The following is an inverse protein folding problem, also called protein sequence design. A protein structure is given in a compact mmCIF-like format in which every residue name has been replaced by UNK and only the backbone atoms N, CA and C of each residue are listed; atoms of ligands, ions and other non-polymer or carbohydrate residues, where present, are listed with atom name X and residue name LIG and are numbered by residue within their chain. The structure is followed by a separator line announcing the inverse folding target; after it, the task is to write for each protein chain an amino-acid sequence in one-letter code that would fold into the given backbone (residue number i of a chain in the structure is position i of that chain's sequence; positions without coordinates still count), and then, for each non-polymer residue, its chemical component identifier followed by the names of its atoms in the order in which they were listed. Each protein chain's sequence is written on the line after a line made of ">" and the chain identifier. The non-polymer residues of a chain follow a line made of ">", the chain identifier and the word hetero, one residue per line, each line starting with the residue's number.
data_IF_188550568179
#
_entry.id   IF_188550568179
#
_cell.length_a   1.000
_cell.length_b   1.000
_cell.length_c   1.000
_cell.angle_alpha   90.00
_cell.angle_beta   90.00
_cell.angle_gamma   90.00
#
_symmetry.space_group_name_H-M   'P 1'
#
loop_
_entity.id
_entity.type
_entity.pdbx_description
1 polymer ?
#
# COMPACT_ATOMS: atom_id res chain seq x y z
N UNK A 1 -6.12 -18.46 6.00
CA UNK A 1 -4.95 -18.14 7.20
C UNK A 1 -5.42 -18.53 8.26
N UNK A 2 -4.69 -19.03 9.43
CA UNK A 2 -5.10 -18.34 10.82
C UNK A 2 -5.06 -17.08 11.09
N UNK A 3 -6.42 -17.13 12.38
CA UNK A 3 -6.57 -15.79 12.01
C UNK A 3 -5.14 -14.88 13.22
N UNK A 4 -4.16 -15.89 13.91
CA UNK A 4 -3.54 -15.60 14.30
C UNK A 4 -2.25 -14.86 13.58
N UNK A 5 -1.97 -15.67 12.45
CA UNK A 5 -1.00 -14.87 11.45
C UNK A 5 -1.19 -13.68 10.49
N UNK A 6 -3.01 -13.79 10.18
CA UNK A 6 -3.68 -12.42 9.64
C UNK A 6 -2.87 -11.38 10.39
N UNK A 7 -3.71 -11.93 11.74
CA UNK A 7 -3.12 -10.05 12.72
C UNK A 7 -1.71 -9.90 12.79
N UNK A 8 -0.66 -11.07 12.13
CA UNK A 8 0.65 -10.67 12.54
C UNK A 8 0.51 -9.63 11.24
N UNK A 9 0.57 -10.26 9.90
CA UNK A 9 0.66 -10.13 8.87
C UNK A 9 0.09 -8.44 8.77
N UNK A 10 -1.20 -8.07 9.05
CA UNK A 10 -1.89 -7.01 9.34
C UNK A 10 -0.91 -5.91 9.78
N UNK A 11 -0.49 -5.93 11.12
CA UNK A 11 0.31 -5.18 11.79
C UNK A 11 1.53 -5.24 11.22
N UNK A 12 2.46 -5.86 10.60
CA UNK A 12 3.66 -5.90 9.86
C UNK A 12 3.44 -5.22 8.57
N UNK A 13 2.07 -4.81 7.71
CA UNK A 13 1.83 -4.47 6.85
C UNK A 13 1.47 -2.89 7.46
N UNK A 14 0.92 -2.47 8.47
CA UNK A 14 0.50 -1.42 9.02
C UNK A 14 1.74 -0.59 9.67
N UNK A 15 2.73 -1.23 9.95
CA UNK A 15 4.07 -0.74 10.60
C UNK A 15 4.61 -0.30 9.07
N UNK A 16 4.89 -0.88 8.34
CA UNK A 16 5.77 -0.46 7.19
C UNK A 16 5.15 0.79 6.22
N UNK A 17 4.05 1.04 6.70
CA UNK A 17 3.25 2.39 6.12
C UNK A 17 3.53 3.81 7.34
N UNK A 18 3.41 3.32 8.86
CA UNK A 18 3.14 4.01 9.74
C UNK A 18 5.30 4.45 9.90
N UNK A 19 5.04 5.71 9.99
CA UNK A 19 6.95 6.48 9.90
C UNK A 19 7.22 6.40 11.29
N UNK A 20 6.45 5.88 12.41
CA UNK A 20 6.58 5.38 13.49
C UNK A 20 7.53 4.89 14.21
N UNK A 21 8.79 5.17 15.19
CA UNK A 21 9.50 4.26 16.13
C UNK A 21 8.55 3.17 16.51
N UNK A 22 9.23 1.71 16.56
CA UNK A 22 8.38 0.74 16.89
C UNK A 22 7.50 0.62 18.09
N UNK A 23 8.16 1.28 19.20
CA UNK A 23 7.46 1.48 20.49
C UNK A 23 6.41 2.62 20.74
N UNK A 24 6.50 3.46 19.84
CA UNK A 24 4.75 4.31 19.35
C UNK A 24 3.95 3.53 18.88
N UNK A 25 4.30 3.06 17.81
CA UNK A 25 3.28 2.25 17.22
C UNK A 25 2.23 1.24 18.28
N UNK A 26 3.12 -0.03 18.75
CA UNK A 26 2.67 -0.54 19.99
C UNK A 26 1.67 0.59 20.80
N UNK A 27 1.64 1.73 21.35
CA UNK A 27 0.77 2.37 21.71
C UNK A 27 -0.31 3.15 21.04
N UNK A 28 -0.20 3.39 20.11
CA UNK A 28 -1.23 3.66 19.57
C UNK A 28 -2.73 3.00 19.78
N UNK A 29 -3.29 4.30 19.52
CA UNK A 29 -4.81 3.86 19.94
C UNK A 29 -5.21 2.52 19.18
N UNK A 30 -5.00 2.84 17.51
CA UNK A 30 -5.47 1.87 16.17
C UNK A 30 -4.64 0.79 16.60
N UNK A 31 -3.56 0.17 17.28
CA UNK A 31 -2.90 -0.90 17.33
C UNK A 31 -4.01 -1.35 18.62
N UNK A 32 -3.86 -1.12 19.46
CA UNK A 32 -4.90 -1.46 20.73
C UNK A 32 -6.42 -1.90 20.52
N UNK A 33 -6.88 -1.10 19.72
CA UNK A 33 -8.31 -1.49 18.62
C UNK A 33 -8.06 -2.48 17.69
N UNK A 34 -7.50 -2.65 16.99
CA UNK A 34 -7.13 -4.01 15.87
C UNK A 34 -6.91 -5.10 16.76
N UNK A 35 -6.20 -5.16 17.99
CA UNK A 35 -5.95 -6.27 18.73
C UNK A 35 -7.37 -6.65 19.73
N UNK A 36 -8.22 -5.18 20.40
CA UNK A 36 -9.30 -5.64 21.10
C UNK A 36 -10.41 -6.21 19.60
N UNK A 37 -10.77 -5.77 18.96
CA UNK A 37 -11.07 -6.76 17.91
C UNK A 37 -10.81 -8.15 17.45
N UNK A 38 -9.90 -8.18 17.17
CA UNK A 38 -9.27 -9.67 16.71
C UNK A 38 -9.62 -10.39 18.09
N UNK A 39 -9.37 -10.09 19.50
CA UNK A 39 -9.88 -10.88 20.53
C UNK A 39 -11.37 -11.13 20.90
N UNK A 40 -11.85 -10.15 20.77
CA UNK A 40 -13.50 -10.02 20.85
C UNK A 40 -14.29 -11.11 19.62
N UNK A 41 -13.43 -11.48 18.18
CA UNK A 41 -13.78 -12.85 17.27
C UNK A 41 -13.43 -14.05 17.33
N UNK A 42 -12.39 -13.97 18.87
CA UNK A 42 -11.36 -15.08 18.58
C UNK A 42 -12.44 -16.16 19.45
N UNK A 43 -13.19 -15.88 20.51
CA UNK A 43 -13.69 -16.64 21.31
C UNK A 43 -15.37 -15.66 21.74
N UNK A 44 -16.43 -16.93 20.99
CA UNK A 44 -17.24 -16.75 21.12
C UNK A 44 -18.09 -17.62 20.55
N UNK A 45 -19.30 -18.35 21.18
CA UNK A 45 -20.40 -19.73 20.73
C UNK A 45 -20.85 -19.90 19.74
N UNK A 46 -21.69 -20.87 19.11
CA UNK A 46 -21.99 -21.59 17.67
C UNK A 46 -23.16 -20.06 16.62
N UNK A 47 -23.63 -19.32 17.25
CA UNK A 47 -24.18 -18.07 16.78
C UNK A 47 -23.40 -17.28 16.60
N UNK A 48 -22.39 -16.99 16.58
CA UNK A 48 -21.07 -15.68 15.87
C UNK A 48 -20.29 -16.15 14.80
N UNK A 49 -20.16 -17.46 14.29
CA UNK A 49 -19.70 -18.07 13.36
C UNK A 49 -19.42 -17.11 11.98
N UNK A 50 -20.75 -16.57 11.95
CA UNK A 50 -21.11 -15.39 10.58
C UNK A 50 -20.17 -13.97 10.73
N UNK A 51 -20.12 -13.72 11.75
CA UNK A 51 -19.97 -12.11 12.39
C UNK A 51 -18.08 -12.48 12.10
N UNK A 52 -17.73 -13.53 12.92
CA UNK A 52 -15.98 -14.14 12.99
C UNK A 52 -15.79 -13.63 11.69
N UNK A 53 -16.13 -15.18 10.70
CA UNK A 53 -15.91 -14.77 9.54
C UNK A 53 -16.18 -13.69 8.49
N UNK A 54 -16.75 -13.13 8.41
CA UNK A 54 -17.02 -11.67 8.36
C UNK A 54 -15.97 -10.85 8.53
N UNK A 55 -16.14 -10.39 10.01
CA UNK A 55 -14.53 -9.80 10.68
C UNK A 55 -12.74 -10.29 10.02
N UNK A 56 -13.14 -11.62 9.82
CA UNK A 56 -11.56 -11.78 8.91
C UNK A 56 -11.93 -11.79 7.81
N UNK A 57 -12.44 -12.02 7.01
CA UNK A 57 -12.76 -11.22 5.78
C UNK A 57 -12.43 -9.93 5.25
N UNK A 58 -13.08 -8.63 5.91
CA UNK A 58 -12.92 -7.13 6.49
C UNK A 58 -11.23 -7.76 6.50
N UNK A 59 -11.31 -7.95 7.24
CA UNK A 59 -9.51 -8.07 7.87
C UNK A 59 -8.30 -8.14 6.43
N UNK A 60 -8.68 -9.58 6.01
CA UNK A 60 -7.88 -10.02 4.79
C UNK A 60 -8.06 -9.04 3.97
N UNK A 61 -8.92 -8.69 3.68
CA UNK A 61 -9.49 -7.22 2.23
C UNK A 61 -8.68 -6.13 2.66
N UNK A 62 -8.48 -5.47 3.74
CA UNK A 62 -7.21 -4.09 4.36
C UNK A 62 -6.16 -4.81 4.36
N UNK A 63 -5.60 -6.28 4.50
CA UNK A 63 -4.24 -6.91 4.73
C UNK A 63 -3.87 -6.68 2.88
N UNK A 64 -4.92 -7.21 2.27
CA UNK A 64 -4.77 -7.24 0.22
C UNK A 64 -4.75 -6.08 -0.01
N UNK A 65 -5.34 -5.24 0.17
CA UNK A 65 -5.50 -3.52 -0.18
C UNK A 65 -4.08 -2.40 0.20
N UNK A 66 -3.40 -2.98 1.61
CA UNK A 66 -2.61 -2.29 2.13
C UNK A 66 -1.03 -2.77 1.33
N UNK A 67 -1.46 -4.11 0.97
CA UNK A 67 -0.29 -5.03 -0.18
C UNK A 67 -0.26 -3.62 -1.40
N UNK A 68 -1.53 -3.95 -1.80
CA UNK A 68 -1.35 -3.19 -3.30
C UNK A 68 -1.01 -1.93 -3.22
N UNK A 69 -1.55 -1.29 -2.03
CA UNK A 69 -0.77 0.01 -2.66
C UNK A 69 0.59 0.01 -2.30
N UNK A 70 0.95 -0.45 -1.19
CA UNK A 70 3.00 -0.71 -1.29
C UNK A 70 3.10 -0.91 -2.75
N UNK A 71 3.12 -2.01 -3.11
CA UNK A 71 2.92 -2.31 -4.63
C UNK A 71 3.01 -1.21 -5.70
N UNK A 72 1.63 -0.94 -5.26
CA UNK A 72 1.93 0.46 -6.35
C UNK A 72 2.79 1.34 -6.30
N UNK A 73 3.38 1.69 -5.69
CA UNK A 73 4.18 3.28 -4.80
C UNK A 73 5.17 2.21 -5.42
N UNK A 74 5.97 1.45 -5.44
CA UNK A 74 6.95 0.67 -5.69
C UNK A 74 6.82 0.82 -7.47
N UNK A 75 5.73 0.28 -8.00
CA UNK A 75 5.51 0.38 -9.39
C UNK A 75 5.90 1.85 -10.07
N UNK A 76 5.12 2.66 -9.22
CA UNK A 76 5.12 4.36 -9.88
C UNK A 76 6.59 4.82 -9.31
N UNK A 77 7.20 4.67 -8.92
CA UNK A 77 8.75 4.70 -8.22
C UNK A 77 9.86 4.14 -9.07
N UNK A 78 9.10 2.98 -9.77
CA UNK A 78 10.08 2.13 -10.42
C UNK A 78 10.26 2.79 -12.17
N UNK A 79 8.89 2.92 -12.23
CA UNK A 79 8.16 3.18 -13.89
C UNK A 79 7.56 4.69 -14.07
N UNK A 80 7.39 5.41 -13.30
CA UNK A 80 6.92 6.89 -13.51
C UNK A 80 8.49 7.39 -14.18
N UNK A 81 7.56 7.51 -15.38
CA UNK A 81 8.58 8.34 -16.50
C UNK A 81 8.29 9.54 -16.65
N UNK A 82 8.80 10.74 -16.14
CA UNK A 82 8.41 12.09 -16.84
C UNK A 82 8.09 12.20 -17.78
N UNK A 83 7.08 12.96 -18.43
CA UNK A 83 6.85 13.50 -19.76
C UNK A 83 7.85 14.14 -20.47
N UNK A 84 8.81 13.20 -21.23
CA UNK A 84 9.48 13.18 -22.37
C UNK A 84 9.22 14.90 -23.03
N UNK A 85 10.39 16.04 -22.79
CA UNK A 85 10.20 17.01 -24.23
C UNK A 85 10.02 16.37 -25.73
N UNK A 86 9.76 17.13 -26.70
CA UNK A 86 9.97 16.35 -27.83
C UNK A 86 10.99 16.24 -28.39
N UNK A 87 11.95 17.19 -27.96
CA UNK A 87 13.38 16.75 -28.55
C UNK A 87 13.51 15.43 -27.32
N UNK A 88 13.57 15.12 -26.58
CA UNK A 88 14.46 14.14 -25.54
C UNK A 88 13.55 12.89 -26.06
N UNK A 89 12.26 13.23 -26.81
CA UNK A 89 11.90 11.96 -27.74
C UNK A 89 12.22 11.89 -28.77
N UNK A 90 12.55 12.68 -29.58
CA UNK A 90 13.32 12.58 -30.87
C UNK A 90 14.30 11.47 -30.51
N UNK A 91 15.78 11.79 -29.89
CA UNK A 91 16.92 11.94 -29.63
C UNK A 91 16.68 10.03 -29.23
N UNK A 92 15.60 9.18 -28.46
CA UNK A 92 15.48 8.13 -27.86
C UNK A 92 14.87 7.28 -29.58
N UNK A 93 14.30 7.55 -30.35
CA UNK A 93 14.19 7.05 -31.42
C UNK A 93 15.51 7.79 -32.78
N UNK A 94 16.57 7.70 -32.26
CA UNK A 94 17.61 8.23 -33.35
C UNK A 94 17.45 9.41 -34.22
N UNK A 95 16.04 10.31 -34.02
CA UNK A 95 15.68 11.56 -34.67
C UNK A 95 16.45 12.74 -33.84
N UNK A 96 16.91 14.02 -35.01
CA UNK A 96 16.82 15.30 -34.19
C UNK A 96 15.79 16.40 -34.08
N UNK A 97 15.68 17.13 -33.70
CA UNK A 97 14.84 18.11 -33.93
C UNK A 97 15.17 19.57 -34.69
N UNK A 98 14.68 19.49 -35.83
CA UNK A 98 15.26 20.64 -37.07
C UNK A 98 15.53 22.10 -36.14
N UNK A 99 16.30 22.86 -37.05
CA UNK A 99 16.73 23.66 -36.59
C UNK A 99 15.61 25.02 -36.70
N UNK A 100 15.17 25.49 -35.88
CA UNK A 100 14.17 26.73 -35.82
C UNK A 100 14.71 27.76 -36.41
N UNK A 101 14.68 28.01 -37.61
CA UNK A 101 14.96 29.44 -37.86
C UNK A 101 14.55 30.32 -37.01
N UNK A 102 15.83 31.06 -36.24
CA UNK A 102 15.35 32.56 -35.61
C UNK A 102 15.80 33.11 -36.61
N UNK A 103 15.19 34.08 -37.78
CA UNK A 103 15.49 34.96 -38.48
C UNK A 103 16.06 36.32 -37.56
N UNK A 104 17.37 36.23 -36.99
CA UNK A 104 18.44 37.47 -36.85
C UNK A 104 18.37 38.21 -38.41
N UNK A 105 17.72 39.38 -38.00
CA UNK A 105 18.10 40.54 -39.02
C UNK A 105 18.99 41.45 -38.24
#
# INVERSE_FOLDING_TARGET
>A
MTNRALLRSLLKELRKCSSAPQQQFTQSPFYKYILSQFRRFDTTTEQQCSPKHESMQVAETYLTLLKAVARHRQLVNTYKCREKTASEAAKLVGLSLPATYSGEK
#
